data_IF_580567068748
#
_entry.id   IF_580567068748
#
_cell.length_a   1.000
_cell.length_b   1.000
_cell.length_c   1.000
_cell.angle_alpha   90.00
_cell.angle_beta   90.00
_cell.angle_gamma   90.00
#
_symmetry.space_group_name_H-M   'P 1'
#
loop_
_entity.id
_entity.type
_entity.pdbx_description
1 polymer ?
#
# COMPACT_ATOMS: atom_id res chain seq x y z
N UNK A 1 -19.73 56.48 -13.18
CA UNK A 1 -20.50 55.28 -12.42
C UNK A 1 -20.75 53.76 -13.05
N UNK A 2 -21.10 54.09 -14.65
CA UNK A 2 -21.39 52.71 -15.17
C UNK A 2 -19.88 52.02 -15.47
N UNK A 3 -18.72 52.67 -16.34
CA UNK A 3 -17.61 51.28 -16.34
C UNK A 3 -17.02 51.28 -14.74
N UNK A 4 -17.23 51.72 -13.32
CA UNK A 4 -17.45 51.06 -12.15
C UNK A 4 -18.26 49.62 -12.12
N UNK A 5 -19.14 49.77 -12.78
CA UNK A 5 -20.31 48.50 -12.45
C UNK A 5 -19.77 47.61 -12.79
N UNK A 6 -19.34 48.12 -14.70
CA UNK A 6 -19.02 47.07 -15.42
C UNK A 6 -17.88 46.27 -15.25
N UNK A 7 -16.70 47.26 -14.16
CA UNK A 7 -15.09 46.46 -13.53
C UNK A 7 -15.69 45.29 -12.83
N UNK A 8 -16.51 45.83 -11.65
CA UNK A 8 -17.45 44.92 -10.96
C UNK A 8 -18.20 43.85 -11.08
N UNK A 9 -19.01 43.72 -12.05
CA UNK A 9 -19.77 42.57 -12.58
C UNK A 9 -18.34 42.14 -13.42
N UNK A 10 -17.89 42.44 -14.18
CA UNK A 10 -16.12 41.57 -14.78
C UNK A 10 -15.55 40.45 -13.73
N UNK A 11 -15.18 41.37 -12.41
CA UNK A 11 -14.53 40.70 -11.08
C UNK A 11 -15.42 39.71 -10.40
N UNK A 12 -16.64 39.54 -10.77
CA UNK A 12 -17.65 38.86 -9.97
C UNK A 12 -17.64 37.62 -10.79
N UNK A 13 -18.05 38.13 -12.34
CA UNK A 13 -18.01 36.87 -13.30
C UNK A 13 -16.65 36.16 -13.14
N UNK A 14 -15.23 36.49 -12.96
CA UNK A 14 -13.86 36.39 -12.47
C UNK A 14 -13.89 35.62 -11.14
N UNK A 15 -14.63 35.79 -10.28
CA UNK A 15 -14.49 35.25 -8.90
C UNK A 15 -15.56 34.15 -9.03
N UNK A 16 -16.50 33.03 -9.66
CA UNK A 16 -17.06 32.46 -10.36
C UNK A 16 -16.08 31.94 -11.32
N UNK A 17 -14.82 31.69 -10.83
CA UNK A 17 -13.64 30.92 -11.40
C UNK A 17 -14.37 29.26 -10.71
N UNK A 18 -14.65 28.69 -11.93
CA UNK A 18 -14.83 27.26 -11.88
C UNK A 18 -13.46 26.53 -11.43
N UNK A 19 -13.05 26.42 -9.68
CA UNK A 19 -12.35 25.50 -9.92
C UNK A 19 -12.67 24.04 -10.59
N UNK A 20 -11.63 23.55 -10.76
CA UNK A 20 -11.67 22.30 -11.64
C UNK A 20 -12.76 21.75 -10.51
N UNK A 21 -13.97 21.46 -11.31
CA UNK A 21 -15.34 20.41 -10.88
C UNK A 21 -14.21 19.56 -10.10
N UNK A 22 -14.19 19.17 -9.01
CA UNK A 22 -13.59 17.95 -8.66
C UNK A 22 -14.07 16.72 -9.46
N UNK A 23 -13.34 16.25 -10.23
CA UNK A 23 -13.43 15.27 -11.09
C UNK A 23 -13.55 14.18 -10.33
N UNK A 24 -15.24 13.84 -10.16
CA UNK A 24 -15.11 12.85 -9.33
C UNK A 24 -14.09 11.30 -9.59
N UNK A 25 -13.61 10.83 -8.66
CA UNK A 25 -12.84 10.00 -8.54
C UNK A 25 -13.31 8.60 -9.60
N UNK A 26 -12.48 8.35 -10.99
CA UNK A 26 -13.10 7.41 -11.69
C UNK A 26 -13.29 6.38 -10.93
N UNK A 27 -14.75 5.96 -10.56
CA UNK A 27 -15.25 4.75 -9.99
C UNK A 27 -14.85 3.36 -10.94
N UNK A 28 -14.70 2.09 -10.67
CA UNK A 28 -14.65 1.16 -11.59
C UNK A 28 -16.09 0.26 -10.87
N UNK A 29 -17.29 0.29 -12.12
CA UNK A 29 -18.41 0.06 -11.59
C UNK A 29 -18.44 -1.97 -12.37
N UNK A 30 -17.13 -2.02 -12.78
CA UNK A 30 -17.16 -3.31 -13.43
C UNK A 30 -17.40 -4.32 -12.28
N UNK A 31 -17.97 -5.43 -13.02
CA UNK A 31 -18.20 -6.91 -12.04
C UNK A 31 -16.43 -7.36 -12.02
N UNK A 32 -16.90 -8.11 -10.89
CA UNK A 32 -15.76 -9.01 -10.16
C UNK A 32 -15.53 -10.09 -11.70
N UNK A 33 -14.03 -10.04 -12.30
CA UNK A 33 -13.94 -11.10 -13.32
C UNK A 33 -14.06 -12.24 -12.31
N UNK A 34 -15.12 -13.14 -13.00
CA UNK A 34 -15.55 -14.53 -12.50
C UNK A 34 -13.98 -15.83 -12.40
N UNK A 35 -13.41 -15.67 -13.22
CA UNK A 35 -12.80 -16.82 -13.96
C UNK A 35 -11.82 -16.11 -12.82
N UNK A 36 -11.19 -14.74 -12.98
CA UNK A 36 -10.20 -14.66 -12.18
C UNK A 36 -10.18 -14.72 -10.80
N UNK A 37 -11.41 -14.47 -10.06
CA UNK A 37 -12.02 -15.34 -8.78
C UNK A 37 -11.44 -16.57 -9.02
N UNK A 38 -11.95 -17.50 -9.74
CA UNK A 38 -11.85 -18.91 -9.28
C UNK A 38 -9.90 -19.01 -9.31
N UNK A 39 -9.55 -18.37 -10.42
CA UNK A 39 -7.98 -18.99 -10.32
C UNK A 39 -7.53 -18.45 -9.29
N UNK A 40 -7.56 -17.46 -8.82
CA UNK A 40 -6.72 -16.69 -7.43
C UNK A 40 -7.30 -17.65 -6.38
N UNK A 41 -8.60 -18.15 -6.37
CA UNK A 41 -9.25 -19.07 -4.85
C UNK A 41 -8.11 -20.20 -5.22
N UNK A 42 -8.10 -21.01 -6.50
CA UNK A 42 -7.18 -21.99 -6.57
C UNK A 42 -5.86 -22.28 -6.27
N UNK A 43 -5.10 -20.74 -6.65
CA UNK A 43 -3.74 -20.65 -6.51
C UNK A 43 -4.00 -20.68 -4.66
N UNK A 44 -4.64 -19.73 -3.93
CA UNK A 44 -4.74 -20.08 -2.22
C UNK A 44 -5.02 -20.90 -1.81
N UNK A 45 -5.97 -22.06 -2.45
CA UNK A 45 -5.83 -23.23 -1.52
C UNK A 45 -5.00 -23.84 -1.92
N UNK A 46 -4.76 -24.01 -2.95
CA UNK A 46 -3.55 -24.82 -3.92
C UNK A 46 -2.35 -24.76 -2.82
N UNK A 47 -1.33 -23.91 -2.82
CA UNK A 47 -0.41 -23.35 -2.03
C UNK A 47 -0.91 -23.38 -0.17
N UNK A 48 -1.96 -23.26 0.36
CA UNK A 48 -2.27 -23.72 1.67
C UNK A 48 -1.82 -25.03 1.71
N UNK A 49 -2.41 -25.94 0.51
CA UNK A 49 -2.83 -27.58 0.80
C UNK A 49 -0.82 -27.69 0.93
N UNK A 50 -0.31 -26.85 -0.01
CA UNK A 50 1.40 -27.65 -0.52
C UNK A 50 2.22 -26.86 1.17
N UNK A 51 1.61 -26.15 1.51
CA UNK A 51 2.59 -25.77 2.89
C UNK A 51 2.05 -26.56 3.72
N UNK A 52 1.05 -27.54 3.94
CA UNK A 52 0.59 -28.29 5.35
C UNK A 52 1.28 -29.78 4.25
N UNK A 53 1.17 -29.66 3.49
CA UNK A 53 1.64 -30.87 2.78
C UNK A 53 3.42 -31.02 3.22
N UNK A 54 4.02 -29.74 2.82
CA UNK A 54 5.51 -29.61 3.24
C UNK A 54 6.00 -29.86 4.90
N UNK A 55 4.81 -28.97 5.32
CA UNK A 55 4.73 -28.85 6.94
C UNK A 55 5.12 -30.76 7.60
N UNK A 56 3.79 -31.45 7.70
CA UNK A 56 3.32 -32.72 7.92
C UNK A 56 4.08 -33.56 7.51
N UNK A 57 5.00 -33.43 6.14
CA UNK A 57 5.69 -34.75 5.42
C UNK A 57 7.26 -34.42 6.43
N UNK A 58 7.66 -32.77 6.05
CA UNK A 58 8.83 -32.77 6.79
C UNK A 58 8.75 -32.88 8.71
N UNK A 59 7.84 -32.75 9.17
CA UNK A 59 7.70 -33.06 10.46
C UNK A 59 7.94 -34.26 11.21
N UNK A 60 7.04 -35.33 10.14
CA UNK A 60 7.26 -36.36 9.96
C UNK A 60 8.58 -37.47 9.85
N UNK A 61 9.09 -36.63 8.78
CA UNK A 61 10.34 -37.40 8.45
C UNK A 61 11.44 -36.70 9.47
N UNK A 62 11.39 -35.72 9.87
CA UNK A 62 12.42 -35.13 10.88
C UNK A 62 12.21 -35.56 12.12
N UNK A 63 11.42 -35.91 12.77
CA UNK A 63 10.86 -36.32 14.25
C UNK A 63 11.26 -38.32 14.23
N UNK A 64 10.60 -38.59 13.28
CA UNK A 64 10.94 -39.92 13.10
C UNK A 64 12.63 -40.44 12.90
N UNK A 65 13.08 -39.88 11.85
CA UNK A 65 14.88 -39.67 12.04
C UNK A 65 15.65 -38.96 13.33
N UNK A 66 15.32 -38.53 13.76
CA UNK A 66 15.59 -37.46 15.08
C UNK A 66 15.55 -38.80 15.99
N UNK A 67 14.73 -39.31 16.44
CA UNK A 67 14.38 -40.05 17.27
C UNK A 67 15.16 -41.44 17.19
N UNK A 68 14.89 -42.16 15.59
CA UNK A 68 15.80 -43.08 15.15
C UNK A 68 17.31 -42.93 15.94
N UNK A 69 17.83 -42.22 15.64
CA UNK A 69 19.72 -41.81 15.55
C UNK A 69 19.88 -41.23 17.20
N UNK A 70 18.43 -40.92 18.16
CA UNK A 70 19.11 -40.28 19.44
C UNK A 70 18.82 -41.49 20.06
N UNK A 71 18.19 -42.78 19.74
CA UNK A 71 18.09 -44.06 20.42
C UNK A 71 19.02 -44.49 20.33
N UNK A 72 19.37 -44.73 18.83
CA UNK A 72 20.66 -45.66 18.56
C UNK A 72 21.42 -45.90 19.61
N UNK A 73 22.76 -46.78 19.51
CA UNK A 73 23.71 -46.82 20.62
C UNK A 73 25.40 -47.41 19.21
N UNK A 74 26.04 -46.59 19.46
CA UNK A 74 26.41 -44.87 19.88
C UNK A 74 25.51 -44.43 19.30
N UNK A 75 24.60 -43.33 19.58
CA UNK A 75 23.64 -41.96 19.31
C UNK A 75 24.53 -41.35 18.09
N UNK A 76 23.92 -41.30 16.63
CA UNK A 76 23.96 -40.46 15.57
C UNK A 76 23.61 -39.37 15.65
N UNK A 77 24.52 -38.34 16.39
CA UNK A 77 24.49 -36.92 16.26
C UNK A 77 24.89 -36.25 14.86
N UNK A 78 25.25 -36.77 13.87
CA UNK A 78 25.30 -36.18 12.87
C UNK A 78 23.61 -36.38 12.26
N UNK A 79 22.98 -37.03 12.20
CA UNK A 79 21.71 -37.50 11.91
C UNK A 79 20.80 -36.95 12.77
N UNK A 80 21.36 -36.85 14.15
CA UNK A 80 20.00 -36.05 14.88
C UNK A 80 20.36 -34.15 14.44
N UNK A 81 21.36 -33.73 14.39
CA UNK A 81 21.70 -32.49 13.99
C UNK A 81 20.76 -32.06 12.67
N UNK A 82 21.03 -32.89 11.48
CA UNK A 82 20.55 -33.30 10.54
C UNK A 82 18.74 -33.18 10.38
N UNK A 83 18.11 -33.87 11.10
CA UNK A 83 16.86 -34.26 11.34
C UNK A 83 16.05 -32.69 12.06
N UNK A 84 17.26 -31.84 12.90
CA UNK A 84 16.54 -30.57 13.95
C UNK A 84 16.49 -29.92 12.93
N UNK A 85 17.70 -29.91 12.11
CA UNK A 85 17.70 -28.59 10.57
C UNK A 85 16.34 -28.70 9.09
N UNK A 86 15.64 -30.00 9.13
CA UNK A 86 15.30 -30.29 8.43
C UNK A 86 13.42 -30.21 9.56
N UNK A 87 13.22 -30.02 10.45
CA UNK A 87 12.00 -29.42 10.60
C UNK A 87 12.22 -28.34 11.27
N UNK A 88 12.91 -27.76 11.33
CA UNK A 88 13.21 -26.13 11.77
C UNK A 88 13.46 -25.58 10.04
N UNK A 89 13.77 -26.38 9.13
CA UNK A 89 13.63 -25.35 7.44
C UNK A 89 12.26 -26.04 7.04
N UNK A 90 11.38 -27.12 7.11
CA UNK A 90 9.82 -27.30 7.16
C UNK A 90 9.34 -26.49 7.45
N UNK A 91 9.08 -25.76 8.97
CA UNK A 91 7.98 -24.78 9.23
C UNK A 91 8.89 -23.33 8.69
N UNK A 92 9.89 -22.80 8.26
CA UNK A 92 10.43 -21.76 7.23
C UNK A 92 9.71 -21.91 5.71
N UNK A 93 9.80 -23.08 5.40
CA UNK A 93 8.98 -23.26 3.82
C UNK A 93 7.93 -23.30 4.47
N UNK A 94 7.06 -24.26 4.97
CA UNK A 94 5.34 -24.43 4.75
C UNK A 94 5.46 -22.78 5.21
N UNK A 95 6.08 -22.22 6.32
CA UNK A 95 5.25 -20.68 6.55
C UNK A 95 5.49 -19.77 5.22
N UNK A 96 6.32 -19.92 4.58
CA UNK A 96 6.73 -18.90 3.34
C UNK A 96 5.90 -18.79 2.70
N UNK A 97 5.38 -20.32 1.78
CA UNK A 97 4.49 -20.55 1.19
C UNK A 97 2.64 -20.51 1.64
N UNK A 98 3.02 -20.83 3.02
CA UNK A 98 1.59 -20.07 3.30
C UNK A 98 1.95 -18.48 3.33
N UNK A 99 2.55 -17.78 3.42
CA UNK A 99 2.35 -16.05 3.04
C UNK A 99 2.33 -16.10 1.81
N UNK A 100 3.18 -16.81 0.38
CA UNK A 100 2.49 -16.60 -0.35
C UNK A 100 1.50 -16.96 -1.17
N UNK A 101 0.51 -17.82 -0.65
CA UNK A 101 -0.46 -17.86 -0.64
C UNK A 101 -1.35 -16.89 -0.66
N UNK A 102 -1.23 -16.10 0.06
CA UNK A 102 -2.18 -14.79 0.25
C UNK A 102 -1.65 -13.67 -0.72
N UNK A 103 -0.14 -13.65 -0.52
CA UNK A 103 0.64 -12.39 -1.53
C UNK A 103 0.01 -12.87 -3.11
N UNK A 104 0.96 -13.57 -3.47
CA UNK A 104 0.22 -14.10 -4.84
C UNK A 104 -1.23 -14.48 -5.24
N UNK A 105 -1.73 -14.91 -4.62
CA UNK A 105 -3.45 -14.74 -5.06
C UNK A 105 -4.07 -13.38 -5.19
N UNK A 106 -3.44 -12.43 -4.09
CA UNK A 106 -4.05 -10.85 -4.33
C UNK A 106 -3.34 -10.75 -5.14
N UNK A 107 -2.04 -10.56 -5.51
CA UNK A 107 -1.67 -9.78 -6.37
C UNK A 107 -2.29 -10.80 -7.79
N UNK A 108 -2.33 -12.02 -8.24
CA UNK A 108 -3.28 -12.52 -9.62
C UNK A 108 -4.29 -11.65 -9.31
N UNK A 109 -5.24 -12.12 -8.44
CA UNK A 109 -6.49 -11.36 -8.29
C UNK A 109 -6.65 -10.01 -8.97
N UNK A 110 -5.77 -9.11 -8.12
CA UNK A 110 -5.57 -7.56 -8.77
C UNK A 110 -5.35 -7.72 -10.48
N UNK A 111 -4.81 -8.36 -10.66
CA UNK A 111 -3.99 -8.04 -12.21
C UNK A 111 -5.18 -8.66 -12.99
N UNK A 112 -6.41 -9.51 -12.70
CA UNK A 112 -7.31 -10.00 -13.37
C UNK A 112 -8.33 -9.68 -13.20
N UNK A 113 -8.55 -8.23 -12.64
CA UNK A 113 -9.67 -7.57 -11.65
C UNK A 113 -10.68 -8.58 -10.93
N UNK A 114 -10.43 -9.53 -9.89
CA UNK A 114 -10.81 -10.52 -9.62
C UNK A 114 -11.26 -9.98 -8.32
N UNK A 115 -12.05 -8.10 -8.31
CA UNK A 115 -12.16 -7.58 -6.73
C UNK A 115 -12.71 -8.35 -5.29
N UNK A 116 -13.47 -9.73 -5.79
CA UNK A 116 -14.18 -10.34 -5.05
C UNK A 116 -13.26 -11.19 -4.04
N UNK A 117 -12.31 -11.13 -4.91
CA UNK A 117 -10.99 -12.31 -4.11
C UNK A 117 -10.22 -11.35 -3.42
N UNK A 118 -9.69 -10.13 -3.50
CA UNK A 118 -9.19 -9.07 -3.60
C UNK A 118 -9.55 -8.80 -1.69
N UNK A 119 -10.79 -8.37 -2.04
CA UNK A 119 -11.48 -8.08 -0.92
C UNK A 119 -12.01 -9.28 0.54
N UNK A 120 -12.56 -10.76 -0.40
CA UNK A 120 -12.45 -11.87 0.60
C UNK A 120 -11.26 -12.04 1.47
N UNK A 121 -10.29 -11.64 0.73
CA UNK A 121 -8.52 -12.37 1.58
C UNK A 121 -8.51 -11.19 2.04
N UNK A 122 -8.85 -9.90 1.76
CA UNK A 122 -8.09 -8.67 2.54
C UNK A 122 -8.98 -8.65 3.88
N UNK A 123 -10.01 -8.22 3.63
CA UNK A 123 -11.19 -8.57 4.93
C UNK A 123 -10.59 -9.26 6.00
N UNK A 124 -9.94 -10.36 6.05
CA UNK A 124 -9.36 -11.32 6.95
C UNK A 124 -8.10 -10.78 7.34
N UNK A 125 -7.15 -9.67 7.12
CA UNK A 125 -6.11 -9.29 7.71
C UNK A 125 -6.68 -8.64 9.33
N UNK A 126 -7.93 -8.39 9.67
CA UNK A 126 -7.59 -8.35 11.19
C UNK A 126 -7.64 -9.27 12.02
N UNK A 127 -7.90 -10.59 11.29
CA UNK A 127 -8.10 -11.84 12.11
C UNK A 127 -6.32 -12.65 12.05
N UNK A 128 -5.75 -12.43 10.67
CA UNK A 128 -4.39 -12.64 10.46
C UNK A 128 -3.42 -11.63 11.32
N UNK A 129 -3.87 -10.83 12.01
CA UNK A 129 -2.74 -10.02 13.26
C UNK A 129 -1.97 -11.17 13.78
N UNK A 130 -2.64 -11.95 14.63
CA UNK A 130 -2.47 -12.72 15.63
C UNK A 130 -1.29 -13.87 15.00
N UNK A 131 -1.50 -14.26 14.03
CA UNK A 131 -0.80 -14.94 13.58
C UNK A 131 0.46 -14.48 12.33
N UNK A 132 -0.06 -13.64 11.91
CA UNK A 132 1.08 -12.67 10.81
C UNK A 132 0.90 -11.27 10.89
N UNK A 133 2.39 -11.19 11.91
CA UNK A 133 2.50 -9.83 12.51
C UNK A 133 3.19 -9.04 11.31
N UNK A 134 2.78 -8.09 10.62
CA UNK A 134 3.08 -7.54 9.77
C UNK A 134 2.65 -7.90 8.32
N UNK A 135 1.71 -8.87 8.43
CA UNK A 135 0.92 -9.24 7.08
C UNK A 135 -0.13 -8.20 7.00
N UNK A 136 -1.31 -8.30 7.82
CA UNK A 136 -2.16 -7.31 7.83
C UNK A 136 -2.61 -6.23 7.51
N UNK A 137 -1.46 -5.28 7.49
CA UNK A 137 -1.55 -3.96 7.13
C UNK A 137 -1.31 -4.26 5.50
N UNK A 138 -0.54 -5.10 4.94
CA UNK A 138 -0.60 -5.28 3.15
C UNK A 138 -1.88 -5.98 2.96
N UNK A 139 -2.63 -6.66 3.23
CA UNK A 139 -3.81 -7.04 2.99
C UNK A 139 -4.76 -6.56 3.34
N UNK A 140 -4.91 -5.69 4.13
CA UNK A 140 -5.75 -3.97 4.30
C UNK A 140 -5.43 -2.95 3.95
N UNK A 141 -4.12 -2.76 2.91
CA UNK A 141 -3.75 -1.85 1.65
C UNK A 141 -4.66 -2.28 0.39
N UNK A 142 -4.14 -3.79 0.05
CA UNK A 142 -5.06 -4.49 -0.62
C UNK A 142 -6.60 -4.13 -0.89
N UNK A 143 -7.14 -4.59 0.08
CA UNK A 143 -8.63 -4.18 0.46
C UNK A 143 -9.08 -2.99 0.66
N UNK A 144 -8.65 -1.53 0.95
CA UNK A 144 -9.00 -0.46 1.13
C UNK A 144 -9.04 -0.06 -0.49
N UNK A 145 -7.60 0.00 -1.45
CA UNK A 145 -7.28 -0.01 -2.32
C UNK A 145 -8.71 -0.63 -3.54
N UNK A 146 -8.77 -1.71 -3.44
CA UNK A 146 -10.03 -2.75 -4.14
C UNK A 146 -11.60 -1.36 -3.76
N UNK A 147 -12.11 -1.35 -2.43
CA UNK A 147 -12.86 -0.57 -2.10
C UNK A 147 -13.09 1.24 -2.59
N UNK A 148 -11.72 1.50 -2.77
CA UNK A 148 -11.91 3.03 -3.14
C UNK A 148 -12.07 3.18 -4.44
N UNK A 149 -11.25 2.23 -5.32
CA UNK A 149 -11.41 2.15 -6.63
C UNK A 149 -12.71 1.63 -6.99
N UNK A 150 -13.43 1.25 -6.06
CA UNK A 150 -14.94 0.72 -6.54
C UNK A 150 -15.78 1.70 -5.70
N UNK A 151 -15.51 2.91 -5.66
CA UNK A 151 -16.43 4.02 -4.60
C UNK A 151 -16.72 3.46 -3.31
N UNK A 152 -16.95 2.36 -2.39
CA UNK A 152 -17.01 1.93 -1.70
C UNK A 152 -15.98 2.53 -0.71
N UNK A 153 -16.25 3.83 -0.31
CA UNK A 153 -15.13 4.96 1.12
C UNK A 153 -15.40 4.34 1.40
N UNK A 154 -16.81 4.61 2.34
CA UNK A 154 -16.57 4.24 4.20
C UNK A 154 -15.77 2.57 4.36
N UNK A 155 -16.46 1.44 3.04
CA UNK A 155 -16.02 0.49 3.97
C UNK A 155 -14.64 0.35 4.06
N UNK A 156 -13.88 1.36 3.30
CA UNK A 156 -12.18 1.61 3.08
C UNK A 156 -11.93 2.22 4.33
N UNK A 157 -12.75 3.64 4.66
CA UNK A 157 -12.41 3.74 6.11
C UNK A 157 -12.62 3.41 7.23
N UNK A 158 -13.17 2.69 7.15
CA UNK A 158 -13.58 1.67 8.34
C UNK A 158 -12.21 0.71 8.52
N UNK A 159 -11.95 0.07 7.65
CA UNK A 159 -11.04 -0.64 7.27
C UNK A 159 -9.32 -0.03 7.79
N UNK A 160 -9.39 1.01 6.71
CA UNK A 160 -8.33 1.92 7.55
C UNK A 160 -7.98 2.32 8.81
N UNK A 161 -9.04 2.74 9.46
CA UNK A 161 -9.29 3.41 10.95
C UNK A 161 -9.03 1.89 11.52
N UNK A 162 -9.48 0.80 11.47
CA UNK A 162 -9.36 -0.68 12.03
C UNK A 162 -7.43 -0.75 12.42
N UNK A 163 -7.24 -0.70 10.95
CA UNK A 163 -5.81 -0.89 10.95
C UNK A 163 -4.29 -0.04 11.42
N UNK A 164 -5.27 1.14 11.60
CA UNK A 164 -4.70 2.76 11.59
C UNK A 164 -4.61 2.40 13.16
N UNK A 165 -5.71 2.32 14.06
CA UNK A 165 -5.79 1.96 15.66
C UNK A 165 -5.28 0.90 16.22
N UNK A 166 -4.93 -0.71 15.47
CA UNK A 166 -4.24 -1.33 15.46
C UNK A 166 -2.93 -1.26 15.60
N UNK A 167 -2.39 -0.20 15.09
CA UNK A 167 -0.99 -0.55 14.60
C UNK A 167 -0.02 1.13 14.79
N UNK A 168 -0.77 2.00 15.18
CA UNK A 168 -0.74 3.77 15.03
C UNK A 168 1.10 3.69 16.40
N UNK A 169 1.02 2.93 17.31
CA UNK A 169 1.47 2.50 18.95
C UNK A 169 2.89 1.80 18.17
N UNK A 170 2.83 1.01 17.44
CA UNK A 170 3.72 -0.07 16.73
C UNK A 170 4.56 0.36 15.91
N UNK A 171 5.96 1.09 16.25
CA UNK A 171 6.75 1.90 15.33
C UNK A 171 7.36 0.96 14.30
N UNK A 172 7.37 -0.36 14.70
CA UNK A 172 8.04 -1.66 13.81
C UNK A 172 6.59 -1.55 12.51
N UNK A 173 5.21 -2.18 12.85
CA UNK A 173 4.78 -2.10 12.02
C UNK A 173 4.05 -0.47 11.46
N UNK A 174 3.79 1.14 12.29
CA UNK A 174 3.77 2.19 11.62
C UNK A 174 3.84 2.45 10.40
N UNK A 175 5.11 2.23 9.92
CA UNK A 175 5.81 2.08 8.32
C UNK A 175 5.16 1.78 7.24
N UNK A 176 3.86 0.35 7.81
CA UNK A 176 3.58 -0.16 6.65
C UNK A 176 1.46 0.62 6.73
N UNK A 177 1.56 1.35 6.99
CA UNK A 177 0.60 2.35 7.61
C UNK A 177 0.42 3.19 6.22
N UNK A 178 1.63 3.81 5.86
CA UNK A 178 2.17 4.99 5.32
C UNK A 178 1.02 5.02 3.66
N UNK A 179 0.80 3.85 3.01
CA UNK A 179 -0.23 3.26 1.78
C UNK A 179 -1.90 3.58 2.27
N UNK A 180 -1.97 2.66 3.53
CA UNK A 180 -3.59 2.86 3.90
C UNK A 180 -3.87 4.17 4.10
N UNK A 181 -3.00 5.08 4.46
CA UNK A 181 -3.44 6.50 4.95
C UNK A 181 -3.47 7.25 3.91
N UNK A 182 -2.37 7.29 2.95
CA UNK A 182 -2.84 7.73 2.03
C UNK A 182 -4.36 7.40 0.92
N UNK A 183 -4.51 6.13 0.83
CA UNK A 183 -6.02 5.55 0.49
C UNK A 183 -7.20 6.24 1.05
N UNK A 184 -6.60 6.07 2.81
CA UNK A 184 -7.85 6.78 3.01
C UNK A 184 -7.94 8.42 2.91
N UNK A 185 -7.42 8.86 3.08
CA UNK A 185 -7.07 10.18 2.22
C UNK A 185 -7.64 10.61 0.64
N UNK A 186 -8.17 9.65 0.04
CA UNK A 186 -8.51 9.55 -1.37
C UNK A 186 -9.78 9.08 -0.94
N UNK A 187 -10.12 8.16 -0.07
CA UNK A 187 -11.64 7.82 0.15
C UNK A 187 -12.19 9.13 0.79
N UNK A 188 -11.94 9.89 1.76
CA UNK A 188 -12.30 10.83 2.34
C UNK A 188 -12.68 12.02 1.33
N UNK A 189 -11.89 12.32 0.43
CA UNK A 189 -11.87 13.31 -0.94
C UNK A 189 -13.12 12.55 -1.78
N UNK A 190 -13.23 11.30 -1.81
CA UNK A 190 -14.59 10.51 -2.27
C UNK A 190 -16.23 11.18 -1.68
N UNK A 191 -15.86 11.36 -0.60
CA UNK A 191 -17.12 11.75 0.04
C UNK A 191 -16.91 13.00 0.41
N UNK A 192 -16.28 13.65 -0.12
CA UNK A 192 -16.07 15.16 -0.13
C UNK A 192 -15.66 15.80 1.73
N UNK A 193 -15.11 15.14 1.96
CA UNK A 193 -14.82 14.98 3.61
C UNK A 193 -12.96 15.89 3.46
N UNK A 194 -13.11 17.09 2.99
CA UNK A 194 -11.66 17.47 2.69
C UNK A 194 -10.67 17.73 3.75
N UNK A 195 -11.42 18.35 5.00
CA UNK A 195 -10.48 18.50 6.07
C UNK A 195 -10.07 16.90 6.65
N UNK A 196 -10.40 16.06 6.72
CA UNK A 196 -10.43 14.51 7.02
C UNK A 196 -9.35 13.88 6.11
N UNK A 197 -9.69 13.97 4.76
CA UNK A 197 -8.64 14.32 3.64
C UNK A 197 -7.65 14.47 3.92
N UNK A 198 -7.04 15.77 4.44
CA UNK A 198 -5.62 16.65 4.50
C UNK A 198 -5.65 15.85 5.66
N UNK A 199 -5.90 15.61 6.92
CA UNK A 199 -5.62 14.24 8.07
C UNK A 199 -5.22 13.26 7.40
N UNK A 200 -5.31 12.44 6.95
CA UNK A 200 -4.91 11.38 6.31
C UNK A 200 -4.02 11.94 5.27
N UNK A 201 -3.84 12.02 4.85
CA UNK A 201 -2.82 12.84 3.71
C UNK A 201 -1.53 13.09 4.47
N UNK A 202 -1.82 13.75 5.57
CA UNK A 202 -0.54 15.03 6.52
C UNK A 202 -0.02 13.37 7.32
N UNK A 203 -0.67 12.20 8.07
CA UNK A 203 -0.39 10.78 8.18
C UNK A 203 0.31 10.04 7.37
N UNK A 204 -0.20 10.09 5.88
CA UNK A 204 0.42 9.68 4.84
C UNK A 204 2.05 9.97 4.87
N UNK A 205 2.57 11.29 4.66
CA UNK A 205 2.69 12.25 4.10
C UNK A 205 4.30 11.55 5.42
N UNK A 206 3.67 11.82 6.89
CA UNK A 206 4.70 11.57 7.75
C UNK A 206 5.78 10.18 7.66
N UNK A 207 4.38 8.94 6.98
CA UNK A 207 4.78 7.69 7.67
C UNK A 207 6.03 7.75 6.21
N UNK A 208 5.17 7.77 4.84
CA UNK A 208 6.16 7.47 3.85
C UNK A 208 7.68 8.24 3.64
N UNK A 209 7.63 9.23 4.26
CA UNK A 209 9.05 10.11 4.63
C UNK A 209 10.19 9.16 5.34
N UNK A 210 9.34 8.47 6.57
CA UNK A 210 10.10 7.71 7.29
C UNK A 210 10.71 6.57 6.76
N UNK A 211 9.77 6.24 6.06
CA UNK A 211 10.01 4.63 5.58
C UNK A 211 10.49 4.73 3.74
N UNK A 212 10.90 5.91 3.25
CA UNK A 212 11.88 6.14 2.36
C UNK A 212 13.42 6.63 3.26
N UNK A 213 13.43 7.18 4.04
CA UNK A 213 14.89 7.32 5.03
C UNK A 213 15.26 6.17 5.11
N UNK A 214 14.18 5.40 5.52
CA UNK A 214 14.75 3.92 6.25
C UNK A 214 15.15 3.04 5.15
N UNK A 215 14.01 3.30 3.79
CA UNK A 215 14.96 2.20 2.42
C UNK A 215 15.73 2.57 1.79
N UNK A 216 15.93 4.35 2.15
CA UNK A 216 17.54 5.15 1.06
C UNK A 216 18.30 4.68 1.87
N UNK A 217 18.93 4.03 2.68
CA UNK A 217 20.23 3.84 3.89
C UNK A 217 20.50 2.78 3.36
N UNK A 218 21.69 2.55 2.90
CA UNK A 218 22.72 1.67 2.16
C UNK A 218 22.98 0.64 2.71
N UNK A 219 21.76 -0.45 2.61
CA UNK A 219 21.79 -2.14 3.39
C UNK A 219 23.20 -2.67 2.82
N UNK A 220 24.17 -3.18 3.84
CA UNK A 220 25.29 -3.74 4.11
C UNK A 220 25.24 -5.25 4.00
N UNK A 221 25.72 -6.25 3.26
CA UNK A 221 25.94 -7.61 3.10
C UNK A 221 25.53 -8.07 2.27
N UNK A 222 25.44 -9.36 2.07
CA UNK A 222 25.13 -10.16 0.77
C UNK A 222 23.24 -10.37 0.53
N UNK A 223 23.00 -10.14 1.90
CA UNK A 223 21.20 -10.30 1.57
C UNK A 223 20.64 -8.63 0.57
N UNK A 224 21.78 -7.99 1.30
CA UNK A 224 21.62 -6.58 0.23
C UNK A 224 21.66 -6.58 -1.32
N UNK A 225 22.91 -7.63 -1.71
CA UNK A 225 23.57 -7.23 -2.79
C UNK A 225 21.98 -8.29 -3.88
N UNK A 226 21.76 -9.48 -3.54
CA UNK A 226 20.07 -9.62 -3.96
C UNK A 226 19.10 -9.16 -4.05
N UNK A 227 19.05 -8.76 -2.68
CA UNK A 227 17.30 -7.54 -2.75
C UNK A 227 17.46 -5.77 -3.48
N UNK A 228 18.40 -5.53 -4.14
CA UNK A 228 18.83 -4.27 -4.50
C UNK A 228 18.08 -3.95 -6.02
N UNK A 229 17.62 -4.90 -6.75
CA UNK A 229 17.02 -4.60 -7.81
C UNK A 229 15.49 -4.53 -7.30
N UNK A 230 15.23 -5.24 -6.20
CA UNK A 230 13.51 -4.71 -5.98
C UNK A 230 13.87 -3.87 -5.38
N UNK A 231 14.90 -3.79 -4.46
CA UNK A 231 14.80 -2.05 -3.69
C UNK A 231 14.72 -0.96 -4.38
N UNK A 232 15.34 -0.86 -5.22
CA UNK A 232 15.21 0.71 -6.50
C UNK A 232 13.74 0.67 -6.81
N UNK A 233 12.84 -0.33 -7.63
CA UNK A 233 11.48 -0.10 -8.00
C UNK A 233 10.75 -0.02 -6.55
N UNK A 234 10.73 -0.51 -5.12
CA UNK A 234 9.90 -0.72 -3.97
C UNK A 234 9.96 0.91 -3.56
N UNK A 235 11.49 1.56 -3.75
CA UNK A 235 11.75 3.11 -3.30
C UNK A 235 11.09 4.09 -4.36
N UNK A 236 11.43 3.38 -6.14
CA UNK A 236 10.41 4.39 -6.66
C UNK A 236 8.73 4.33 -6.35
N UNK A 237 8.23 3.01 -6.19
CA UNK A 237 6.89 3.12 -6.06
C UNK A 237 6.32 4.12 -4.92
N UNK A 238 7.23 4.04 -3.67
CA UNK A 238 7.30 4.52 -2.51
C UNK A 238 7.30 6.64 -2.91
N UNK A 239 8.46 6.50 -3.58
CA UNK A 239 8.52 8.51 -4.25
C UNK A 239 6.79 8.61 -4.81
N UNK A 240 6.76 7.36 -5.90
CA UNK A 240 5.28 7.85 -6.30
C UNK A 240 4.00 8.53 -5.54
N UNK A 241 3.79 7.48 -4.32
CA UNK A 241 3.04 7.40 -3.11
C UNK A 241 2.98 8.77 -2.82
N UNK A 242 4.19 9.29 -2.09
CA UNK A 242 4.52 10.20 -1.52
C UNK A 242 4.12 11.44 -2.33
N UNK A 243 4.28 11.29 -3.42
CA UNK A 243 4.29 12.58 -4.45
C UNK A 243 2.42 12.66 -4.72
N UNK A 244 2.32 11.66 -5.20
CA UNK A 244 0.60 11.47 -4.74
C UNK A 244 -0.10 12.33 -3.67
N UNK A 245 0.75 11.62 -2.72
CA UNK A 245 -0.10 12.31 -1.05
C UNK A 245 0.45 13.72 -0.91
N UNK A 246 1.09 14.56 -1.09
CA UNK A 246 2.19 15.59 -1.35
C UNK A 246 0.81 16.60 -1.97
N UNK A 247 0.76 16.20 -3.67
CA UNK A 247 0.34 16.59 -4.62
C UNK A 247 -1.28 16.98 -4.03
N UNK A 248 -2.09 15.67 -3.58
CA UNK A 248 -3.24 15.22 -3.13
C UNK A 248 -3.72 16.82 -1.57
N UNK A 249 -2.74 17.04 -1.11
CA UNK A 249 -2.10 17.71 0.20
C UNK A 249 -2.38 19.53 -0.27
N UNK A 250 -1.72 19.66 -1.56
CA UNK A 250 -1.67 20.60 -2.11
C UNK A 250 -2.73 21.33 -2.41
N UNK A 251 -3.60 20.55 -3.04
CA UNK A 251 -4.63 20.49 -3.53
C UNK A 251 -5.79 21.07 -2.38
N UNK A 252 -5.98 20.27 -1.95
CA UNK A 252 -6.64 20.96 -0.41
C UNK A 252 -6.27 22.07 0.17
N UNK A 253 -5.01 22.42 0.39
CA UNK A 253 -4.29 23.74 0.88
C UNK A 253 -4.82 25.09 -0.52
N UNK A 254 -4.68 24.64 -1.60
CA UNK A 254 -5.08 25.41 -2.48
C UNK A 254 -6.25 25.94 -2.03
N UNK A 255 -7.37 24.69 -2.84
CA UNK A 255 -8.82 25.02 -2.17
C UNK A 255 -9.71 25.49 -0.30
N UNK A 256 -8.28 25.68 0.27
CA UNK A 256 -8.50 26.39 1.33
C UNK A 256 -7.44 28.10 1.35
N UNK A 257 -7.53 28.42 0.07
CA UNK A 257 -6.63 29.60 -0.08
C UNK A 257 -5.51 29.68 0.91
N UNK A 258 -5.03 28.49 1.43
CA UNK A 258 -3.57 28.91 2.01
C UNK A 258 -2.51 28.14 0.44
N UNK A 259 -2.40 29.12 -0.04
CA UNK A 259 -1.49 29.07 -0.74
C UNK A 259 -0.23 29.02 -0.79
N UNK A 260 0.63 29.42 0.59
CA UNK A 260 1.59 29.60 1.25
C UNK A 260 2.04 27.77 1.24
N UNK A 261 1.11 27.18 1.88
CA UNK A 261 1.60 25.47 1.90
C UNK A 261 1.22 24.86 0.85
N UNK A 262 0.20 25.34 -0.07
CA UNK A 262 -0.24 24.35 -1.09
C UNK A 262 1.14 24.42 -2.32
N UNK A 263 1.75 25.62 -2.37
CA UNK A 263 2.67 25.87 -3.63
C UNK A 263 4.22 25.42 -2.49
N UNK A 264 4.46 25.10 -1.23
CA UNK A 264 5.35 24.04 -0.48
C UNK A 264 4.92 22.58 -1.28
N UNK A 265 3.45 22.00 -0.77
CA UNK A 265 3.33 20.54 -1.11
C UNK A 265 3.65 20.26 -2.98
N UNK A 266 3.04 20.90 -3.56
CA UNK A 266 3.33 21.07 -5.20
C UNK A 266 4.55 20.93 -5.32
N UNK A 267 5.71 21.48 -4.88
CA UNK A 267 6.76 21.13 -4.84
C UNK A 267 7.81 20.03 -5.06
N UNK A 268 7.01 19.71 -3.34
CA UNK A 268 7.40 18.41 -3.15
C UNK A 268 6.79 17.23 -3.61
N UNK A 269 5.66 17.09 -4.29
CA UNK A 269 5.29 16.53 -5.28
C UNK A 269 6.07 16.14 -6.10
N UNK A 270 5.86 17.54 -6.89
CA UNK A 270 7.10 17.29 -8.24
C UNK A 270 8.54 16.91 -7.78
N UNK A 271 9.09 17.10 -6.81
CA UNK A 271 10.60 16.70 -6.56
C UNK A 271 10.77 15.46 -6.33
N UNK A 272 9.35 14.55 -5.58
CA UNK A 272 9.68 13.36 -5.61
C UNK A 272 8.86 12.18 -7.08
N UNK A 273 7.88 12.57 -7.62
CA UNK A 273 7.67 12.22 -9.14
C UNK A 273 9.16 12.51 -9.68
N UNK A 274 9.90 13.50 -9.88
CA UNK A 274 11.17 13.32 -10.77
C UNK A 274 12.33 12.28 -10.47
N UNK A 275 12.06 12.05 -9.13
CA UNK A 275 13.03 11.08 -8.42
C UNK A 275 12.57 9.53 -8.41
N UNK A 276 11.36 9.46 -9.02
CA UNK A 276 10.76 8.23 -9.43
C UNK A 276 10.98 7.61 -10.50
N UNK A 277 11.32 6.32 -11.23
CA UNK A 277 11.70 5.72 -12.09
C UNK A 277 10.27 5.74 -13.22
N UNK A 278 10.30 5.62 -14.13
CA UNK A 278 9.21 5.80 -15.43
C UNK A 278 8.02 4.98 -15.24
N UNK A 279 6.54 5.93 -13.90
CA UNK A 279 5.72 5.48 -13.86
C UNK A 279 4.53 5.97 -15.12
N UNK A 280 3.79 5.82 -15.34
CA UNK A 280 2.69 6.30 -16.61
C UNK A 280 1.88 8.03 -15.86
N UNK A 281 1.93 7.87 -14.71
CA UNK A 281 1.63 9.01 -14.08
C UNK A 281 2.43 10.30 -13.72
N UNK A 282 3.79 9.99 -14.00
CA UNK A 282 4.79 11.14 -13.78
C UNK A 282 4.25 11.78 -14.55
N UNK A 283 4.76 12.32 -15.71
CA UNK A 283 4.66 13.50 -16.34
C UNK A 283 3.82 14.20 -16.37
N UNK A 284 2.61 13.73 -16.06
CA UNK A 284 1.24 13.90 -15.75
C UNK A 284 0.70 14.98 -14.55
N UNK A 285 1.48 13.93 -13.68
CA UNK A 285 1.54 14.70 -11.84
C UNK A 285 2.37 15.81 -12.12
N UNK A 286 3.85 15.86 -12.54
CA UNK A 286 5.05 16.70 -13.15
C UNK A 286 4.47 18.23 -13.79
N UNK A 287 3.90 17.92 -14.95
CA UNK A 287 3.37 18.83 -15.67
C UNK A 287 1.99 19.80 -14.84
N UNK A 288 1.52 19.06 -14.38
CA UNK A 288 -0.05 19.75 -13.98
C UNK A 288 0.58 20.04 -12.16
N UNK A 289 1.81 19.87 -11.83
CA UNK A 289 1.92 20.41 -10.33
C UNK A 289 3.14 21.46 -11.00
N UNK A 290 3.37 21.71 -12.12
CA UNK A 290 4.42 22.98 -12.64
C UNK A 290 3.30 24.23 -12.68
N UNK A 291 1.66 23.39 -13.63
CA UNK A 291 0.99 24.11 -13.70
C UNK A 291 0.34 25.41 -13.07
N UNK A 292 0.49 24.28 -11.64
CA UNK A 292 -0.76 24.59 -10.54
C UNK A 292 0.23 25.72 -9.71
N UNK A 293 2.26 25.07 -9.54
CA UNK A 293 2.59 26.38 -9.69
C UNK A 293 2.86 27.30 -10.45
N UNK A 294 2.80 27.43 -11.06
CA UNK A 294 3.01 28.86 -12.26
C UNK A 294 1.85 29.70 -11.85
N UNK A 295 0.20 28.91 -11.62
CA UNK A 295 -1.36 29.44 -11.16
C UNK A 295 -0.87 30.38 -10.10
N UNK A 296 0.07 29.88 -8.69
CA UNK A 296 0.45 30.21 -7.66
C UNK A 296 1.48 31.32 -7.76
N UNK A 297 2.22 31.54 -8.83
CA UNK A 297 3.31 32.83 -8.45
C UNK A 297 2.04 34.10 -9.12
N UNK A 298 1.39 33.91 -9.48
CA UNK A 298 0.35 34.90 -9.89
C UNK A 298 -0.56 35.47 -8.67
N UNK A 299 -0.72 35.01 -7.37
CA UNK A 299 -2.02 34.84 -6.37
C UNK A 299 -1.15 35.57 -5.13
#
# INVERSE_FOLDING_TARGET
MAKMKNQMKQQQKRTKRVGPESSAMPVNTAESNSRGDQLSTALLFGLLVVSVVVLSGGLYWGITNFHSAFSAKPIDWLQCVVSAIVIVASFLVARSIAWMSMFGSIALASRMGAWKMVETIGSKGPWLRKVLPGGSPWLTTALVQSQVNRGQYEAALAASQSEWDFYVNDEKQKTNLGTIAFTAGLAQQGLGNIKESQMWNERAIEILNKSLDQLSKPQKGLVARFAAPQSEQALGQLRMQLAAAYFNNATVYFNANDYRRAKENYKQAIENAKKSPDFPQRNEMVKFGQEQLARLKHS
#
